data_IF_328607350815
#
_entry.id   IF_328607350815
#
_cell.length_a   1.000
_cell.length_b   1.000
_cell.length_c   1.000
_cell.angle_alpha   90.00
_cell.angle_beta   90.00
_cell.angle_gamma   90.00
#
_symmetry.space_group_name_H-M   'P 1'
#
loop_
_entity.id
_entity.type
_entity.pdbx_description
1 polymer ?
#
# COMPACT_ATOMS: atom_id res chain seq x y z
N UNK A 1 7.30 27.24 -2.29
CA UNK A 1 6.53 28.30 -1.31
C UNK A 1 6.12 27.78 -0.19
N UNK A 2 6.11 26.37 0.44
CA UNK A 2 6.19 26.22 2.04
C UNK A 2 7.52 25.72 1.65
N UNK A 3 7.84 24.76 2.94
CA UNK A 3 8.88 23.42 3.64
C UNK A 3 8.50 23.19 4.21
N UNK A 4 8.24 21.55 4.32
CA UNK A 4 7.58 20.99 5.62
C UNK A 4 8.97 21.19 6.85
N UNK A 5 8.64 21.30 7.46
CA UNK A 5 9.71 21.34 9.47
C UNK A 5 9.83 20.47 10.33
N UNK A 6 10.52 19.12 9.75
CA UNK A 6 10.50 17.96 9.90
C UNK A 6 11.12 17.71 11.73
N UNK A 7 11.81 19.20 12.39
CA UNK A 7 12.10 19.25 13.55
C UNK A 7 11.06 19.36 14.55
N UNK A 8 9.44 19.97 13.89
CA UNK A 8 8.23 20.18 14.65
C UNK A 8 7.40 19.13 14.30
N UNK A 9 8.13 17.65 13.45
CA UNK A 9 7.25 17.12 13.42
C UNK A 9 6.50 16.95 12.26
N UNK A 10 6.86 18.18 10.77
CA UNK A 10 5.82 18.13 10.12
C UNK A 10 6.23 16.88 9.17
N UNK A 11 5.26 16.38 8.55
CA UNK A 11 5.28 15.51 7.29
C UNK A 11 5.43 15.97 6.12
N UNK A 12 4.12 16.72 5.83
CA UNK A 12 3.65 17.14 4.35
C UNK A 12 2.82 18.21 4.74
N UNK A 13 2.76 19.07 3.65
CA UNK A 13 1.45 20.35 3.62
C UNK A 13 0.93 19.48 2.50
N UNK A 14 -0.35 19.75 2.84
CA UNK A 14 -1.62 18.98 2.01
C UNK A 14 -2.85 19.62 2.06
N UNK A 15 -3.46 19.24 0.76
CA UNK A 15 -4.94 19.86 0.68
C UNK A 15 -4.87 21.63 -0.07
N UNK A 16 -4.60 21.95 -0.46
CA UNK A 16 -3.68 23.09 -0.75
C UNK A 16 -5.17 23.67 -1.36
N UNK A 17 -6.01 25.11 -1.18
CA UNK A 17 -7.12 25.97 -1.74
C UNK A 17 -6.44 27.24 -1.69
N UNK A 18 -7.27 27.76 -2.86
CA UNK A 18 -6.42 28.86 -3.39
C UNK A 18 -7.78 29.97 -2.71
N UNK A 19 -7.60 30.93 -2.23
CA UNK A 19 -8.45 31.68 -1.16
C UNK A 19 -8.70 33.01 -2.21
N UNK A 20 -9.99 33.55 -2.28
CA UNK A 20 -10.21 35.01 -3.13
C UNK A 20 -9.06 35.97 -2.94
N UNK A 21 -8.56 36.14 -1.80
CA UNK A 21 -7.57 37.20 -1.34
C UNK A 21 -6.13 36.86 -1.60
N UNK A 22 -5.98 36.12 -2.16
CA UNK A 22 -4.63 36.13 -2.82
C UNK A 22 -3.07 35.09 -1.65
N UNK A 23 -4.10 34.01 -1.04
CA UNK A 23 -3.72 33.42 0.33
C UNK A 23 -3.73 31.82 -0.51
N UNK A 24 -3.85 30.71 0.51
CA UNK A 24 -3.53 29.27 0.20
C UNK A 24 -3.53 28.63 1.55
N UNK A 25 -5.59 28.65 1.59
CA UNK A 25 -4.94 27.67 2.84
C UNK A 25 -4.75 26.28 2.73
N UNK A 26 -4.13 25.62 3.80
CA UNK A 26 -3.97 24.05 3.57
C UNK A 26 -3.73 23.49 4.88
N UNK A 27 -3.27 22.20 4.73
CA UNK A 27 -3.32 20.96 5.97
C UNK A 27 -1.65 21.24 6.24
N UNK A 28 -1.01 21.15 7.05
CA UNK A 28 0.24 20.90 8.22
C UNK A 28 -0.23 19.16 8.31
N UNK A 29 0.20 18.14 7.98
CA UNK A 29 0.55 16.94 8.18
C UNK A 29 1.53 16.51 9.19
N UNK A 30 1.05 16.09 10.38
CA UNK A 30 1.91 15.21 11.30
C UNK A 30 1.76 14.02 11.96
N UNK A 31 1.21 13.03 10.92
CA UNK A 31 0.76 11.80 11.30
C UNK A 31 -0.20 11.56 11.64
N UNK A 32 -1.41 12.32 12.26
CA UNK A 32 -2.46 12.15 12.62
C UNK A 32 -3.11 12.97 12.57
N UNK A 33 -4.74 13.41 12.38
CA UNK A 33 -5.58 14.46 12.45
C UNK A 33 -5.31 15.08 13.66
N UNK A 34 -5.57 14.77 14.64
CA UNK A 34 -5.44 15.49 16.14
C UNK A 34 -3.99 15.97 16.01
N UNK A 35 -2.92 15.70 15.64
CA UNK A 35 -1.62 16.55 15.62
C UNK A 35 -1.88 17.99 14.32
N UNK A 36 -2.52 17.07 13.25
CA UNK A 36 -2.65 18.35 12.10
C UNK A 36 -2.72 19.65 12.51
N UNK A 37 -2.13 20.17 11.47
CA UNK A 37 -2.60 22.24 11.71
C UNK A 37 -3.87 22.58 10.36
N UNK A 38 -4.43 23.45 10.62
CA UNK A 38 -4.91 24.14 9.38
C UNK A 38 -4.12 25.32 9.41
N UNK A 39 -3.91 25.79 8.12
CA UNK A 39 -2.98 26.93 8.44
C UNK A 39 -3.03 27.45 6.51
N UNK A 40 -2.11 28.99 6.82
CA UNK A 40 -2.99 29.73 6.28
C UNK A 40 -1.53 30.66 5.03
N UNK A 41 -1.58 30.60 3.95
CA UNK A 41 -0.58 31.24 3.31
C UNK A 41 -0.59 32.23 2.74
N UNK A 42 0.04 33.60 2.67
CA UNK A 42 0.04 34.76 2.24
C UNK A 42 1.03 34.73 1.13
N UNK A 43 0.27 34.74 -0.08
CA UNK A 43 1.10 34.65 -1.40
C UNK A 43 2.03 36.39 -1.91
N UNK A 44 1.07 36.82 -0.87
CA UNK A 44 2.22 38.27 -1.29
C UNK A 44 3.05 38.61 -0.42
N UNK A 45 3.12 38.08 0.68
CA UNK A 45 4.23 38.30 1.68
C UNK A 45 4.91 36.99 2.25
N UNK A 46 4.22 35.89 1.52
CA UNK A 46 5.26 34.23 1.98
C UNK A 46 4.82 34.04 3.40
N UNK A 47 4.22 34.78 4.22
CA UNK A 47 4.23 34.64 5.28
C UNK A 47 3.36 33.33 5.49
N UNK A 48 3.43 32.19 6.79
CA UNK A 48 2.75 30.87 7.11
C UNK A 48 1.70 31.44 8.21
N UNK A 49 0.34 31.57 8.79
CA UNK A 49 -0.30 31.74 10.15
C UNK A 49 -0.98 30.33 10.27
N UNK A 50 -0.85 29.85 11.20
CA UNK A 50 -1.34 28.80 11.77
C UNK A 50 -3.08 29.06 12.23
N UNK A 51 -3.92 28.41 12.04
CA UNK A 51 -5.22 29.07 12.54
C UNK A 51 -5.82 28.17 13.11
N UNK A 52 -5.81 26.56 12.91
CA UNK A 52 -6.65 25.56 14.13
C UNK A 52 -5.16 24.50 14.44
N UNK A 53 -5.72 24.03 15.61
CA UNK A 53 -4.76 23.40 15.88
C UNK A 53 -5.99 22.01 16.05
N UNK A 54 -5.51 20.90 15.23
CA UNK A 54 -6.38 19.33 14.87
C UNK A 54 -7.47 19.56 13.92
N UNK A 55 -7.44 18.48 12.74
CA UNK A 55 -8.59 18.59 11.98
C UNK A 55 -7.41 19.09 10.31
N UNK A 56 -7.93 18.01 9.42
CA UNK A 56 -7.46 17.87 8.38
C UNK A 56 -8.38 18.33 7.24
N UNK A 57 -8.03 18.58 6.15
CA UNK A 57 -9.02 18.86 4.38
C UNK A 57 -9.51 20.06 4.53
N UNK A 58 -9.32 21.05 5.32
CA UNK A 58 -9.86 22.34 5.45
C UNK A 58 -10.01 22.88 3.73
N UNK A 59 -11.34 23.44 4.13
CA UNK A 59 -12.04 24.45 2.61
C UNK A 59 -12.72 25.59 3.46
N UNK A 60 -12.26 26.61 2.35
CA UNK A 60 -13.32 27.65 3.06
C UNK A 60 -15.05 28.01 1.99
N UNK A 61 -15.78 28.76 3.35
CA UNK A 61 -17.09 28.63 2.73
C UNK A 61 -17.28 29.80 2.48
N UNK A 62 -18.12 30.75 0.79
CA UNK A 62 -18.48 31.51 1.14
C UNK A 62 -19.10 32.76 1.75
N UNK A 63 -19.90 31.85 2.85
CA UNK A 63 -20.32 32.33 4.21
C UNK A 63 -19.34 32.70 5.42
N UNK A 64 -18.07 32.97 4.95
CA UNK A 64 -17.18 33.06 5.76
C UNK A 64 -16.76 32.19 7.18
N UNK A 65 -16.67 31.23 6.70
CA UNK A 65 -16.04 29.77 7.77
C UNK A 65 -15.15 28.89 6.60
N UNK A 66 -14.26 28.23 7.55
CA UNK A 66 -13.33 27.29 7.25
C UNK A 66 -14.27 25.79 7.82
N UNK A 67 -14.68 24.88 7.07
CA UNK A 67 -14.85 23.73 7.23
C UNK A 67 -13.71 22.90 7.33
N UNK A 68 -14.08 22.14 8.04
CA UNK A 68 -12.63 20.56 7.95
C UNK A 68 -12.92 19.87 9.04
N UNK A 69 -12.00 18.54 8.52
CA UNK A 69 -12.68 17.23 9.53
C UNK A 69 -11.77 16.54 10.24
N UNK A 70 -12.33 16.18 11.58
CA UNK A 70 -12.11 15.28 12.45
C UNK A 70 -12.57 14.30 12.73
N UNK A 71 -12.16 13.00 13.08
CA UNK A 71 -12.65 11.69 13.68
C UNK A 71 -13.99 11.89 13.10
N UNK A 72 -14.62 12.03 11.59
CA UNK A 72 -15.49 11.57 10.90
C UNK A 72 -16.46 12.58 10.99
N UNK A 73 -16.40 13.39 11.43
CA UNK A 73 -17.10 14.57 11.46
C UNK A 73 -16.47 16.09 11.08
N UNK A 74 -17.07 16.60 10.18
CA UNK A 74 -16.96 18.13 9.77
C UNK A 74 -17.02 19.06 10.71
N UNK A 75 -16.27 19.93 11.16
CA UNK A 75 -16.36 20.94 11.93
C UNK A 75 -16.71 22.06 11.07
N UNK A 76 -16.82 23.89 11.89
CA UNK A 76 -17.12 24.65 11.45
C UNK A 76 -16.48 26.07 11.79
N UNK A 77 -15.59 27.14 11.72
CA UNK A 77 -15.41 28.57 12.31
C UNK A 77 -15.32 29.36 11.46
N UNK A 78 -15.66 30.29 12.22
CA UNK A 78 -15.90 31.85 11.68
C UNK A 78 -14.33 31.87 10.70
N UNK A 79 -14.21 32.49 9.61
CA UNK A 79 -13.16 32.94 9.25
C UNK A 79 -12.71 34.60 8.35
N UNK A 80 -12.37 35.70 9.14
CA UNK A 80 -12.34 36.53 8.03
C UNK A 80 -11.44 37.03 7.51
N UNK A 81 -11.53 36.81 6.03
CA UNK A 81 -10.48 36.23 5.06
C UNK A 81 -9.71 37.96 4.69
N UNK A 82 -9.89 38.42 5.01
CA UNK A 82 -9.37 39.84 4.74
C UNK A 82 -7.76 39.98 5.97
N UNK A 83 -8.27 39.43 7.63
CA UNK A 83 -7.30 39.26 8.40
C UNK A 83 -6.79 37.74 8.27
N UNK A 84 -7.01 37.15 7.38
CA UNK A 84 -6.71 35.65 7.79
C UNK A 84 -6.33 34.92 8.94
N UNK A 85 -7.91 35.13 9.92
CA UNK A 85 -7.59 34.81 11.23
C UNK A 85 -9.06 34.13 11.43
N UNK A 86 -8.99 33.21 12.07
CA UNK A 86 -9.96 32.63 13.09
C UNK A 86 -10.93 33.51 13.76
N UNK A 87 -12.11 33.93 13.53
CA UNK A 87 -13.08 34.73 14.57
C UNK A 87 -14.76 33.62 14.85
N UNK A 88 -15.65 34.79 15.58
CA UNK A 88 -16.30 33.77 16.12
C UNK A 88 -16.60 32.95 17.13
N UNK A 89 -15.14 32.51 17.63
CA UNK A 89 -15.23 31.55 18.93
C UNK A 89 -15.18 30.12 18.68
N UNK A 90 -15.43 29.21 18.99
CA UNK A 90 -14.95 27.48 19.04
C UNK A 90 -15.48 27.42 18.02
N UNK A 91 -14.98 26.13 17.15
CA UNK A 91 -15.55 25.23 16.21
C UNK A 91 -16.42 24.64 16.46
N UNK A 92 -17.48 24.67 15.69
CA UNK A 92 -18.59 24.17 16.12
C UNK A 92 -19.15 22.35 15.28
N UNK A 93 -19.22 21.01 15.18
CA UNK A 93 -19.65 20.27 14.87
C UNK A 93 -21.08 20.74 13.90
N UNK A 94 -21.15 20.54 12.51
CA UNK A 94 -21.66 20.74 11.33
C UNK A 94 -22.15 19.76 11.06
N UNK A 95 -21.85 18.25 10.58
CA UNK A 95 -21.67 17.10 10.05
C UNK A 95 -21.39 15.95 10.74
N UNK A 96 -21.87 14.99 10.77
CA UNK A 96 -21.14 13.54 11.45
C UNK A 96 -21.43 12.42 10.10
N UNK A 97 -20.56 11.41 10.38
CA UNK A 97 -20.67 10.34 9.49
C UNK A 97 -20.34 11.00 8.28
N UNK A 98 -19.03 11.49 8.21
CA UNK A 98 -18.56 12.16 7.13
C UNK A 98 -16.64 10.70 6.70
N UNK A 99 -16.90 9.94 6.05
CA UNK A 99 -15.68 9.12 5.65
C UNK A 99 -14.24 10.43 5.76
N UNK A 100 -13.57 9.63 6.64
CA UNK A 100 -12.58 10.45 6.79
C UNK A 100 -11.18 8.95 6.73
N UNK A 101 -10.09 9.17 6.00
CA UNK A 101 -9.15 8.86 6.27
C UNK A 101 -8.46 8.59 7.08
N UNK A 102 -8.08 8.03 7.90
CA UNK A 102 -6.91 8.07 9.31
C UNK A 102 -5.66 8.21 8.86
N UNK A 103 -5.19 7.39 7.74
CA UNK A 103 -3.79 7.37 7.48
C UNK A 103 -3.08 8.91 6.58
N UNK A 104 -4.05 9.74 6.21
CA UNK A 104 -4.11 11.16 5.56
C UNK A 104 -4.85 12.01 5.73
N UNK A 105 -5.68 11.94 6.77
CA UNK A 105 -6.74 12.79 7.56
C UNK A 105 -7.85 13.38 6.36
N UNK A 106 -8.01 12.31 4.97
CA UNK A 106 -8.42 13.28 3.84
C UNK A 106 -10.40 12.87 4.12
N UNK A 107 -10.72 13.94 4.50
CA UNK A 107 -12.45 13.84 4.61
C UNK A 107 -13.21 14.05 3.56
N UNK A 108 -13.82 13.04 2.94
CA UNK A 108 -14.96 13.31 2.03
C UNK A 108 -15.73 14.23 1.70
N UNK A 109 -15.44 15.31 1.58
CA UNK A 109 -16.53 16.24 1.11
C UNK A 109 -16.02 16.87 -0.26
N UNK A 110 -17.16 17.62 -0.81
CA UNK A 110 -16.53 19.23 -1.47
C UNK A 110 -17.72 19.97 -1.11
N UNK A 111 -17.44 21.65 -1.29
CA UNK A 111 -18.26 23.05 -0.97
C UNK A 111 -18.57 23.38 -2.44
N UNK A 112 -19.46 23.99 -2.87
CA UNK A 112 -20.12 24.50 -3.76
C UNK A 112 -19.98 26.17 -3.08
N UNK A 113 -20.00 26.98 -4.28
CA UNK A 113 -19.67 28.42 -4.20
C UNK A 113 -20.96 29.47 -3.68
N UNK A 114 -22.34 28.32 -4.13
CA UNK A 114 -23.72 28.21 -3.34
C UNK A 114 -23.93 27.74 -1.91
N UNK A 115 -22.76 27.27 -1.26
CA UNK A 115 -23.13 27.04 0.07
C UNK A 115 -23.31 25.39 -0.31
N UNK A 116 -23.85 24.80 -1.36
CA UNK A 116 -24.27 23.60 -1.00
C UNK A 116 -22.88 22.29 -1.08
N UNK A 117 -23.41 21.16 0.13
CA UNK A 117 -21.97 20.60 0.48
C UNK A 117 -22.64 19.25 0.09
N UNK A 118 -21.70 18.26 -0.49
CA UNK A 118 -21.46 17.25 -1.03
C UNK A 118 -20.84 16.59 -0.24
N UNK A 119 -20.95 15.15 0.23
CA UNK A 119 -20.02 13.96 1.04
C UNK A 119 -20.12 12.94 1.06
N UNK A 120 -19.50 11.89 1.34
CA UNK A 120 -19.55 10.46 1.71
C UNK A 120 -19.85 10.08 2.83
N UNK A 121 -20.40 9.32 2.92
CA UNK A 121 -20.95 8.92 4.22
C UNK A 121 -20.29 7.67 4.64
N UNK A 122 -19.81 7.20 5.91
CA UNK A 122 -18.90 6.05 6.43
C UNK A 122 -18.31 6.72 7.63
N UNK A 123 -18.08 8.17 8.23
CA UNK A 123 -17.68 8.04 9.53
C UNK A 123 -16.46 7.80 9.31
N UNK A 124 -15.41 8.22 10.69
CA UNK A 124 -13.78 8.00 10.85
C UNK A 124 -13.59 6.51 10.53
N UNK A 125 -13.26 5.91 9.90
CA UNK A 125 -12.44 4.98 10.08
C UNK A 125 -11.55 4.97 10.59
N UNK A 126 -10.88 4.26 11.98
CA UNK A 126 -9.62 4.49 12.90
C UNK A 126 -8.57 4.47 12.08
N UNK A 127 -8.32 4.63 10.80
CA UNK A 127 -7.28 4.06 9.79
C UNK A 127 -6.80 2.92 9.90
N UNK A 128 -7.11 2.07 10.83
CA UNK A 128 -6.88 0.89 10.66
C UNK A 128 -7.49 -0.21 9.99
N UNK A 129 -7.56 -0.55 8.70
CA UNK A 129 -8.44 -1.45 7.76
C UNK A 129 -8.45 -2.59 8.79
N UNK A 130 -9.74 -3.15 8.69
CA UNK A 130 -10.04 -4.44 9.23
C UNK A 130 -10.30 -5.31 8.10
N UNK A 131 -9.24 -6.29 8.45
CA UNK A 131 -9.10 -7.39 7.21
C UNK A 131 -9.10 -8.91 7.70
N UNK A 132 -9.78 -9.94 7.25
CA UNK A 132 -9.69 -11.79 7.51
C UNK A 132 -8.90 -11.87 6.57
N UNK A 133 -8.39 -13.19 6.79
CA UNK A 133 -7.40 -14.07 5.82
C UNK A 133 -8.50 -15.23 5.68
N UNK A 134 -8.49 -15.36 3.93
CA UNK A 134 -9.76 -16.66 4.04
C UNK A 134 -8.70 -17.45 2.68
N UNK A 135 -8.90 -19.00 2.84
CA UNK A 135 -8.36 -19.44 1.68
C UNK A 135 -9.41 -19.41 0.70
N UNK A 136 -9.08 -19.45 -0.35
CA UNK A 136 -10.06 -19.65 -1.55
C UNK A 136 -9.59 -20.69 -2.92
N UNK A 137 -9.93 -21.36 -2.79
CA UNK A 137 -9.75 -22.41 -3.93
C UNK A 137 -9.82 -21.99 -5.49
N UNK A 138 -9.69 -22.77 -6.37
CA UNK A 138 -9.30 -22.73 -8.24
C UNK A 138 -10.87 -22.42 -8.33
N UNK A 139 -11.70 -22.92 -7.75
CA UNK A 139 -13.50 -22.82 -7.86
C UNK A 139 -14.21 -21.94 -7.04
N UNK A 140 -13.32 -20.97 -6.53
CA UNK A 140 -13.42 -19.60 -5.79
C UNK A 140 -13.94 -19.83 -4.70
N UNK A 141 -14.38 -21.04 -3.83
CA UNK A 141 -14.73 -21.56 -2.95
C UNK A 141 -13.95 -20.81 -1.57
N UNK A 142 -14.53 -20.22 -0.86
CA UNK A 142 -14.00 -19.41 0.30
C UNK A 142 -13.86 -20.64 1.85
N UNK A 143 -12.79 -19.89 2.24
CA UNK A 143 -13.17 -20.89 3.85
C UNK A 143 -12.32 -19.60 4.55
N UNK A 144 -13.02 -18.43 5.25
CA UNK A 144 -11.82 -17.81 6.49
C UNK A 144 -11.63 -18.70 7.03
N UNK A 145 -10.17 -17.98 7.60
CA UNK A 145 -8.91 -18.33 9.08
C UNK A 145 -10.31 -18.08 10.47
N UNK A 146 -10.07 -19.03 11.13
CA UNK A 146 -11.11 -18.18 12.36
C UNK A 146 -10.38 -17.46 13.30
N UNK A 147 -9.53 -16.02 12.74
CA UNK A 147 -8.65 -15.28 12.74
C UNK A 147 -9.45 -14.13 13.36
N UNK A 148 -9.56 -13.09 14.44
CA UNK A 148 -9.87 -11.94 14.35
C UNK A 148 -9.31 -10.83 13.37
N UNK A 149 -10.44 -10.25 12.81
CA UNK A 149 -9.96 -9.04 11.69
C UNK A 149 -9.22 -8.16 12.20
N UNK A 150 -7.92 -7.85 11.84
CA UNK A 150 -6.69 -6.70 11.84
C UNK A 150 -6.37 -6.38 10.41
N UNK A 151 -5.27 -5.34 10.87
CA UNK A 151 -5.08 -4.90 9.03
C UNK A 151 -4.18 -5.34 8.94
N UNK A 152 -4.25 -6.51 7.95
CA UNK A 152 -3.27 -8.06 7.46
C UNK A 152 -2.65 -7.00 6.48
N UNK A 153 -2.16 -7.44 6.15
CA UNK A 153 -1.17 -6.88 4.79
C UNK A 153 -0.20 -7.99 4.43
N UNK A 154 0.45 -8.03 3.27
CA UNK A 154 1.58 -8.81 2.71
C UNK A 154 1.73 -10.21 3.06
N UNK A 155 0.72 -11.15 2.62
CA UNK A 155 0.81 -12.58 2.59
C UNK A 155 2.21 -13.05 1.94
N UNK A 156 2.63 -14.00 2.71
CA UNK A 156 3.45 -14.45 2.09
C UNK A 156 3.76 -16.43 2.85
N UNK A 157 3.13 -16.89 1.98
CA UNK A 157 2.65 -18.53 2.57
C UNK A 157 4.03 -19.10 2.63
N UNK A 158 4.81 -19.90 3.25
CA UNK A 158 6.10 -20.70 3.58
C UNK A 158 6.47 -21.64 1.93
N UNK A 159 7.34 -21.90 1.77
CA UNK A 159 7.78 -22.76 1.02
C UNK A 159 7.15 -23.80 1.18
N UNK A 160 6.89 -24.51 1.89
CA UNK A 160 6.68 -25.87 2.86
C UNK A 160 4.43 -26.01 3.17
N UNK A 161 4.12 -24.63 2.78
CA UNK A 161 2.53 -24.26 2.55
C UNK A 161 2.38 -24.53 4.00
N UNK A 162 2.70 -24.15 5.30
CA UNK A 162 2.47 -24.37 6.65
C UNK A 162 2.43 -23.49 7.12
N UNK A 163 3.08 -22.31 6.84
CA UNK A 163 3.24 -21.00 8.02
C UNK A 163 2.73 -19.69 6.97
N UNK A 164 2.50 -18.79 7.15
CA UNK A 164 2.44 -17.40 6.45
C UNK A 164 2.93 -16.29 6.90
N UNK A 165 4.00 -15.89 6.33
CA UNK A 165 4.59 -14.26 7.11
C UNK A 165 3.54 -13.17 6.19
N UNK A 166 3.41 -12.18 7.25
CA UNK A 166 2.54 -11.52 7.34
C UNK A 166 3.16 -9.77 7.89
N UNK A 167 2.33 -9.09 7.17
CA UNK A 167 2.31 -7.24 8.00
C UNK A 167 1.60 -7.27 8.37
N UNK A 168 0.94 -7.15 9.98
CA UNK A 168 0.52 -6.33 10.82
C UNK A 168 0.35 -4.96 11.37
N UNK A 169 -0.46 -4.32 10.78
CA UNK A 169 -0.47 -2.83 11.57
C UNK A 169 -1.07 -2.78 13.24
N UNK A 170 -0.99 -2.76 13.99
CA UNK A 170 -1.28 -2.67 15.06
C UNK A 170 -1.25 -0.90 15.87
N UNK A 171 -2.04 -0.72 16.24
CA UNK A 171 -1.89 1.13 16.42
C UNK A 171 -1.12 1.94 15.31
N UNK A 172 -0.19 1.88 16.18
CA UNK A 172 0.89 2.94 15.02
C UNK A 172 1.52 2.29 14.32
N UNK A 173 2.25 1.30 14.82
CA UNK A 173 3.58 0.11 14.01
C UNK A 173 2.40 -0.93 13.32
N UNK A 174 3.70 -0.92 12.52
CA UNK A 174 3.03 -2.16 11.73
C UNK A 174 5.13 -3.52 11.63
N UNK A 175 4.28 -4.65 12.43
CA UNK A 175 5.13 -5.79 12.25
C UNK A 175 5.37 -6.71 11.53
N UNK A 176 6.07 -7.78 11.36
CA UNK A 176 6.32 -9.05 10.83
C UNK A 176 5.68 -10.27 11.99
N UNK A 177 4.61 -10.63 11.55
CA UNK A 177 3.77 -11.54 11.73
C UNK A 177 4.23 -12.87 11.69
N UNK A 178 4.29 -13.96 11.76
CA UNK A 178 4.30 -16.33 11.65
C UNK A 178 2.84 -16.14 11.96
N UNK A 179 2.23 -16.60 10.59
CA UNK A 179 0.85 -17.37 11.07
C UNK A 179 1.48 -18.67 10.61
N UNK A 180 0.57 -19.86 12.08
CA UNK A 180 0.88 -21.25 11.36
C UNK A 180 -0.75 -21.54 11.33
N UNK A 181 -0.88 -22.12 9.66
CA UNK A 181 -1.98 -22.43 9.13
C UNK A 181 -2.46 -23.64 9.25
N UNK A 182 -1.78 -24.43 9.86
CA UNK A 182 -2.73 -25.32 10.42
C UNK A 182 -3.20 -25.40 12.05
N UNK A 183 -2.95 -24.51 13.10
CA UNK A 183 -3.42 -24.12 14.32
C UNK A 183 -3.98 -22.96 14.58
N UNK A 184 -3.89 -22.15 12.66
CA UNK A 184 -4.84 -21.26 12.89
C UNK A 184 -3.99 -20.03 13.99
N UNK A 185 -2.88 -19.95 14.46
CA UNK A 185 -1.71 -19.54 15.75
C UNK A 185 -0.87 -18.13 14.62
N UNK A 186 -1.64 -17.20 15.36
CA UNK A 186 -0.09 -16.00 15.00
C UNK A 186 0.98 -15.49 16.18
N UNK A 187 1.45 -15.22 15.71
CA UNK A 187 2.91 -15.30 16.20
C UNK A 187 4.14 -13.82 15.75
N UNK A 188 3.95 -13.00 17.01
CA UNK A 188 5.08 -11.71 16.68
C UNK A 188 6.47 -11.82 16.49
N UNK A 189 6.87 -11.77 14.91
CA UNK A 189 8.31 -11.95 14.74
C UNK A 189 9.24 -10.69 15.45
N UNK A 190 8.85 -9.93 14.99
CA UNK A 190 9.47 -8.41 15.03
C UNK A 190 9.10 -7.20 15.94
N UNK A 191 9.42 -6.83 16.57
CA UNK A 191 9.29 -5.83 17.77
C UNK A 191 9.80 -4.71 17.91
N UNK A 192 10.33 -4.01 16.70
CA UNK A 192 10.62 -2.90 16.75
C UNK A 192 10.27 -1.53 16.79
N UNK A 193 10.35 -0.43 17.33
CA UNK A 193 9.83 0.87 17.27
C UNK A 193 9.10 1.66 15.86
N UNK A 194 10.52 1.33 14.92
CA UNK A 194 10.19 1.67 13.27
C UNK A 194 9.30 0.17 13.08
N UNK A 195 8.80 0.64 12.14
CA UNK A 195 7.44 -0.46 10.62
C UNK A 195 8.95 -1.02 10.32
N UNK A 196 8.08 -2.77 10.53
CA UNK A 196 8.58 -4.11 9.53
C UNK A 196 7.71 -4.44 8.50
N UNK A 197 8.21 -4.60 7.77
CA UNK A 197 7.05 -4.42 6.45
C UNK A 197 7.46 -5.55 5.00
N UNK A 198 6.56 -6.21 4.55
CA UNK A 198 6.63 -6.48 3.05
C UNK A 198 8.03 -7.91 3.20
N UNK A 199 7.33 -8.88 4.42
CA UNK A 199 7.86 -10.02 4.63
C UNK A 199 7.95 -10.67 3.76
N UNK A 200 9.30 -11.43 3.53
CA UNK A 200 9.51 -12.62 2.64
C UNK A 200 10.23 -13.92 3.03
N UNK A 201 9.82 -14.81 2.28
CA UNK A 201 10.66 -16.23 2.71
C UNK A 201 11.74 -16.26 2.44
N UNK A 202 12.89 -17.01 2.56
CA UNK A 202 13.94 -17.77 2.17
C UNK A 202 13.52 -19.28 1.85
N UNK A 203 14.15 -19.36 0.19
CA UNK A 203 13.49 -20.47 -0.39
C UNK A 203 14.01 -21.86 0.97
N UNK A 204 14.36 -22.23 2.03
CA UNK A 204 14.50 -23.12 2.54
C UNK A 204 13.52 -22.92 3.67
N UNK A 205 12.68 -21.72 3.79
CA UNK A 205 11.63 -21.21 4.38
C UNK A 205 12.46 -21.37 6.58
N UNK A 206 13.51 -20.96 6.00
CA UNK A 206 14.17 -20.95 7.41
C UNK A 206 13.81 -19.42 8.21
N UNK A 207 14.10 -18.52 7.42
CA UNK A 207 14.04 -16.97 7.47
C UNK A 207 13.35 -16.21 7.10
N UNK A 208 12.59 -15.06 7.20
CA UNK A 208 12.19 -14.13 6.94
C UNK A 208 12.72 -12.69 6.53
N UNK A 209 12.59 -12.39 5.53
CA UNK A 209 13.40 -11.47 4.99
C UNK A 209 12.24 -10.04 4.90
N UNK A 210 12.80 -8.79 5.22
CA UNK A 210 11.96 -7.91 5.48
C UNK A 210 12.19 -7.00 5.06
N UNK A 211 11.59 -5.40 4.85
CA UNK A 211 11.76 -3.83 4.94
C UNK A 211 11.66 -2.97 5.96
N UNK A 212 12.41 -2.42 6.68
CA UNK A 212 12.53 -1.96 7.74
C UNK A 212 13.44 -0.99 7.95
N UNK A 213 12.87 0.53 8.96
CA UNK A 213 13.45 2.05 8.70
C UNK A 213 14.41 2.16 10.32
N UNK A 214 14.43 0.89 11.00
CA UNK A 214 15.13 1.14 12.29
C UNK A 214 16.37 2.00 12.27
N UNK A 215 17.49 1.62 11.36
CA UNK A 215 18.51 2.22 11.25
C UNK A 215 18.58 3.86 10.46
N UNK A 216 17.38 4.42 10.12
CA UNK A 216 17.50 5.35 9.02
C UNK A 216 16.35 5.13 7.92
N UNK A 217 16.63 5.43 6.67
CA UNK A 217 16.22 4.90 5.23
C UNK A 217 15.80 3.51 5.47
N UNK A 218 15.05 2.89 5.07
CA UNK A 218 14.34 1.84 4.80
C UNK A 218 15.58 0.52 4.34
N UNK A 219 16.10 -0.13 4.89
CA UNK A 219 17.08 -0.97 4.61
C UNK A 219 16.34 -2.59 4.88
N UNK A 220 16.91 -3.70 4.52
CA UNK A 220 16.91 -4.94 4.15
C UNK A 220 17.29 -5.65 5.43
N UNK A 221 16.22 -6.28 6.62
CA UNK A 221 16.83 -7.47 7.31
C UNK A 221 15.89 -9.09 7.35
N UNK A 222 16.84 -9.34 7.72
CA UNK A 222 16.42 -11.03 7.95
C UNK A 222 16.44 -11.47 9.32
N UNK A 223 15.22 -12.16 9.63
CA UNK A 223 15.34 -12.82 11.27
C UNK A 223 15.01 -14.09 11.05
N UNK A 224 15.04 -15.45 11.83
CA UNK A 224 14.72 -16.93 11.85
C UNK A 224 13.51 -17.10 12.12
N UNK A 225 12.83 -17.83 11.06
CA UNK A 225 11.47 -17.43 11.43
C UNK A 225 10.55 -17.98 12.05
N UNK A 226 11.54 -19.04 13.38
CA UNK A 226 10.93 -19.74 14.65
C UNK A 226 11.00 -18.15 15.69
N UNK A 227 11.73 -17.21 15.60
CA UNK A 227 11.77 -16.07 16.08
C UNK A 227 13.25 -16.19 17.11
N UNK A 228 14.08 -17.24 16.53
CA UNK A 228 15.52 -17.46 17.47
C UNK A 228 16.49 -16.30 17.04
N UNK A 229 17.42 -16.49 17.89
CA UNK A 229 18.31 -15.23 17.53
C UNK A 229 18.34 -13.82 17.23
N UNK A 230 18.91 -13.16 16.75
CA UNK A 230 18.84 -11.57 16.36
C UNK A 230 18.49 -11.10 14.92
N UNK A 231 18.01 -10.12 14.69
CA UNK A 231 17.93 -9.63 13.38
C UNK A 231 19.12 -8.79 12.28
N UNK A 232 19.37 -9.60 11.70
CA UNK A 232 20.56 -9.30 10.79
C UNK A 232 20.43 -8.46 9.64
N UNK A 233 20.80 -7.21 9.77
CA UNK A 233 20.83 -6.74 8.15
C UNK A 233 21.76 -6.57 6.93
N UNK A 234 20.88 -7.18 5.87
CA UNK A 234 21.31 -7.55 4.42
C UNK A 234 21.97 -6.69 3.66
N UNK A 235 21.48 -4.87 4.00
CA UNK A 235 21.78 -4.01 3.28
C UNK A 235 22.23 -2.78 3.83
N UNK A 236 22.83 -2.05 2.70
CA UNK A 236 22.93 -0.42 3.18
C UNK A 236 23.36 -0.11 2.01
N UNK A 237 22.06 0.95 1.88
CA UNK A 237 21.41 1.31 0.69
C UNK A 237 21.03 3.01 0.72
N UNK A 238 21.14 3.46 -0.06
CA UNK A 238 20.55 4.88 0.28
C UNK A 238 19.22 4.95 -0.49
N UNK A 239 18.73 3.79 -1.70
CA UNK A 239 18.01 3.56 -2.34
C UNK A 239 16.25 3.03 -1.83
N UNK A 240 16.52 2.70 -0.59
CA UNK A 240 15.40 2.00 0.45
C UNK A 240 14.75 0.91 -0.34
N UNK A 241 15.26 -0.38 -0.71
CA UNK A 241 15.30 -1.43 -0.87
C UNK A 241 13.54 -2.01 -1.02
N UNK A 242 13.00 -2.46 -1.46
CA UNK A 242 11.70 -3.37 -1.16
C UNK A 242 11.82 -5.01 -1.23
N UNK A 243 11.92 -5.63 -0.76
CA UNK A 243 12.17 -7.12 -1.26
C UNK A 243 10.88 -7.52 -2.11
N UNK A 244 10.79 -8.87 -3.10
CA UNK A 244 9.93 -9.09 -3.52
C UNK A 244 10.06 -11.14 -3.62
N UNK A 245 10.98 -11.21 -4.21
CA UNK A 245 11.22 -12.61 -4.56
C UNK A 245 12.87 -13.30 -4.12
N UNK A 246 13.08 -14.46 -3.51
CA UNK A 246 14.39 -14.59 -4.09
C UNK A 246 14.61 -15.72 -4.80
N UNK A 247 15.78 -15.83 -5.82
CA UNK A 247 15.51 -17.11 -6.69
C UNK A 247 15.74 -18.22 -5.85
N UNK A 248 15.42 -19.41 -6.30
CA UNK A 248 15.56 -20.76 -6.14
C UNK A 248 16.57 -21.39 -5.58
N UNK A 249 17.66 -20.62 -6.15
CA UNK A 249 19.16 -21.02 -5.95
C UNK A 249 19.65 -20.15 -4.09
N UNK A 250 18.67 -19.33 -3.77
CA UNK A 250 18.80 -18.66 -3.24
C UNK A 250 20.11 -17.47 -2.79
N UNK A 251 20.63 -17.01 -4.31
CA UNK A 251 21.53 -16.47 -4.47
C UNK A 251 21.01 -15.11 -4.83
N UNK A 252 20.28 -15.11 -5.34
CA UNK A 252 19.50 -13.59 -5.92
C UNK A 252 18.51 -13.45 -5.05
N UNK A 253 18.41 -12.05 -3.97
CA UNK A 253 17.11 -10.94 -3.69
C UNK A 253 16.43 -10.13 -4.86
N UNK A 254 15.87 -10.14 -5.26
CA UNK A 254 14.67 -9.55 -6.44
C UNK A 254 14.33 -8.22 -5.68
N UNK A 255 14.67 -6.97 -6.13
CA UNK A 255 14.21 -6.05 -5.17
C UNK A 255 13.84 -4.53 -6.07
N UNK A 256 12.62 -3.80 -5.52
CA UNK A 256 12.68 -2.27 -5.83
C UNK A 256 13.37 -1.47 -5.70
N UNK A 257 14.19 -0.79 -6.19
CA UNK A 257 14.81 0.55 -5.18
C UNK A 257 14.22 1.50 -5.81
N UNK A 258 14.13 2.79 -4.75
CA UNK A 258 13.70 3.96 -5.08
C UNK A 258 14.42 4.83 -5.68
N UNK A 259 14.52 5.18 -6.64
CA UNK A 259 15.58 6.35 -7.24
C UNK A 259 14.90 7.33 -6.93
N UNK A 260 15.59 8.43 -6.81
CA UNK A 260 14.83 10.07 -6.69
C UNK A 260 14.41 10.93 -8.39
N UNK A 261 15.41 10.53 -8.88
CA UNK A 261 15.79 11.12 -10.11
C UNK A 261 14.90 9.88 -11.69
N UNK A 262 14.53 9.06 -11.48
CA UNK A 262 14.60 7.95 -12.60
C UNK A 262 13.24 7.29 -11.84
N UNK A 263 12.50 7.35 -10.84
CA UNK A 263 11.16 6.78 -10.35
C UNK A 263 11.91 5.28 -9.50
N UNK A 264 10.67 4.43 -9.96
CA UNK A 264 10.90 2.84 -9.44
C UNK A 264 11.71 1.99 -10.19
N UNK A 265 12.37 1.25 -10.31
CA UNK A 265 13.24 0.00 -10.72
C UNK A 265 13.39 -1.07 -9.87
N UNK A 266 13.44 -2.17 -10.98
CA UNK A 266 13.69 -3.48 -10.32
C UNK A 266 15.47 -3.56 -10.23
N UNK A 267 16.06 -4.56 -9.11
CA UNK A 267 16.97 -4.78 -9.04
C UNK A 267 17.51 -6.03 -8.43
N UNK A 268 18.63 -6.77 -8.89
CA UNK A 268 19.37 -8.50 -8.09
C UNK A 268 20.41 -7.53 -7.33
N UNK A 269 20.21 -8.37 -5.99
CA UNK A 269 20.71 -8.24 -4.79
C UNK A 269 21.43 -9.33 -4.71
N UNK A 270 22.65 -9.99 -4.74
CA UNK A 270 23.28 -11.15 -4.62
C UNK A 270 23.29 -10.90 -3.06
N UNK A 271 22.63 -11.83 -2.49
CA UNK A 271 22.99 -12.64 -1.09
C UNK A 271 23.91 -13.40 -0.29
N UNK A 272 25.44 -13.29 -1.30
CA UNK A 272 26.67 -13.85 -1.07
C UNK A 272 27.65 -12.71 -1.09
N UNK A 273 27.66 -11.82 -1.78
CA UNK A 273 28.35 -10.63 -1.18
C UNK A 273 27.96 -9.33 -1.24
N UNK A 274 26.24 -9.07 -1.16
CA UNK A 274 25.57 -7.77 -0.87
C UNK A 274 25.60 -6.94 -2.42
N UNK A 275 25.97 -7.39 -3.02
CA UNK A 275 26.50 -6.09 -4.39
C UNK A 275 24.99 -6.43 -5.35
N UNK A 276 24.54 -5.10 -5.54
CA UNK A 276 23.56 -4.58 -6.30
C UNK A 276 23.68 -4.28 -7.93
N UNK A 277 23.02 -4.70 -8.89
CA UNK A 277 22.73 -4.17 -10.15
C UNK A 277 21.13 -4.38 -10.71
N UNK A 278 21.28 -3.45 -11.35
CA UNK A 278 20.08 -2.56 -11.92
C UNK A 278 19.56 -3.91 -13.02
N UNK A 279 18.46 -4.63 -12.48
CA UNK A 279 17.82 -5.65 -13.72
C UNK A 279 17.34 -4.75 -15.56
N UNK A 280 16.93 -3.41 -14.84
CA UNK A 280 16.44 -2.94 -16.53
C UNK A 280 16.93 -1.66 -16.73
N UNK A 281 18.04 -1.70 -17.52
CA UNK A 281 18.19 -0.06 -17.31
C UNK A 281 17.30 0.78 -18.04
N UNK A 282 16.12 0.91 -18.65
CA UNK A 282 15.09 1.70 -19.62
C UNK A 282 13.86 2.62 -18.39
N UNK A 283 13.71 3.55 -19.30
CA UNK A 283 12.91 4.34 -18.53
C UNK A 283 11.52 4.24 -17.65
N UNK A 284 11.23 2.92 -18.23
CA UNK A 284 9.72 2.40 -17.45
C UNK A 284 9.69 1.86 -16.08
N UNK A 285 8.71 1.98 -15.80
CA UNK A 285 8.49 1.34 -14.21
C UNK A 285 8.14 0.04 -14.67
N UNK A 286 9.39 -0.73 -13.69
CA UNK A 286 8.98 -2.19 -13.61
C UNK A 286 8.68 -2.67 -12.24
N UNK A 287 7.53 -3.16 -11.93
CA UNK A 287 7.60 -3.05 -10.06
C UNK A 287 7.08 -4.85 -10.10
N UNK A 288 6.49 -4.90 -8.66
CA UNK A 288 6.08 -5.72 -8.36
C UNK A 288 6.27 -7.67 -9.08
N UNK A 289 7.26 -8.00 -9.13
CA UNK A 289 8.14 -8.37 -9.61
C UNK A 289 8.35 -10.44 -8.90
N UNK A 290 8.73 -11.61 -9.43
CA UNK A 290 8.36 -12.82 -9.48
C UNK A 290 9.46 -14.20 -10.49
N UNK A 291 9.62 -14.64 -9.58
CA UNK A 291 11.12 -15.50 -10.12
C UNK A 291 10.30 -16.29 -10.40
N UNK A 292 10.24 -17.26 -11.61
CA UNK A 292 9.80 -18.68 -11.69
C UNK A 292 10.28 -19.65 -10.59
N UNK A 293 9.45 -20.53 -10.65
CA UNK A 293 10.23 -21.62 -9.26
C UNK A 293 10.97 -22.54 -9.74
N UNK A 294 11.55 -22.51 -11.43
CA UNK A 294 12.80 -23.29 -11.59
C UNK A 294 14.05 -22.10 -11.99
N UNK A 295 13.68 -21.42 -12.24
CA UNK A 295 14.62 -19.92 -11.49
C UNK A 295 15.41 -19.31 -13.10
N UNK A 296 14.26 -20.03 -13.94
CA UNK A 296 14.92 -19.43 -15.58
C UNK A 296 13.93 -18.28 -16.48
N UNK A 297 12.54 -17.67 -15.54
CA UNK A 297 12.18 -16.91 -15.80
C UNK A 297 11.55 -15.93 -14.58
N UNK A 298 11.57 -14.52 -14.62
CA UNK A 298 10.70 -13.60 -14.34
C UNK A 298 9.58 -13.06 -15.26
N UNK A 299 8.40 -13.10 -14.01
CA UNK A 299 7.13 -12.09 -14.42
C UNK A 299 7.27 -10.71 -13.79
N UNK A 300 6.65 -9.69 -14.00
CA UNK A 300 6.42 -8.63 -13.40
C UNK A 300 5.85 -7.59 -14.03
N UNK A 301 5.35 -6.25 -13.23
CA UNK A 301 4.58 -5.27 -14.04
C UNK A 301 5.62 -4.18 -14.54
N UNK A 302 4.91 -3.68 -16.02
CA UNK A 302 5.96 -2.31 -16.63
C UNK A 302 4.82 -1.80 -16.98
N UNK A 303 5.08 -0.61 -16.71
CA UNK A 303 4.05 0.38 -17.25
C UNK A 303 5.02 1.74 -18.04
N UNK A 304 4.33 2.13 -18.91
CA UNK A 304 4.87 2.83 -20.31
C UNK A 304 3.92 4.01 -20.30
N UNK A 305 4.13 5.01 -20.73
CA UNK A 305 3.57 6.07 -21.04
C UNK A 305 1.91 5.94 -21.82
N UNK A 306 1.89 4.83 -22.19
CA UNK A 306 0.86 3.82 -23.67
C UNK A 306 0.47 2.72 -22.71
N UNK A 307 1.06 2.20 -22.31
CA UNK A 307 0.68 0.54 -21.48
C UNK A 307 1.26 0.04 -20.28
N UNK A 308 0.23 -1.00 -19.54
CA UNK A 308 0.59 -1.27 -18.39
C UNK A 308 -0.13 -2.53 -18.67
N UNK A 309 0.77 -3.46 -18.13
CA UNK A 309 0.42 -5.02 -17.92
C UNK A 309 1.95 -6.20 -17.21
N UNK A 310 1.35 -6.89 -17.52
CA UNK A 310 2.07 -8.28 -16.68
C UNK A 310 3.18 -8.60 -18.19
N UNK A 311 4.53 -8.61 -17.96
CA UNK A 311 5.58 -9.34 -18.66
C UNK A 311 5.81 -10.21 -18.18
N UNK A 312 6.70 -11.66 -18.80
CA UNK A 312 7.37 -12.43 -18.81
C UNK A 312 8.96 -12.09 -19.79
N UNK A 313 9.91 -12.37 -18.91
CA UNK A 313 11.42 -12.34 -19.79
C UNK A 313 12.15 -13.71 -19.19
N UNK A 314 13.20 -14.41 -19.96
CA UNK A 314 14.36 -15.06 -19.53
C UNK A 314 15.14 -14.52 -18.31
N UNK A 315 15.53 -14.91 -17.39
CA UNK A 315 16.29 -15.00 -16.05
C UNK A 315 17.53 -15.50 -16.12
N UNK A 316 18.92 -15.10 -15.32
CA UNK A 316 18.81 -13.44 -14.65
C UNK A 316 19.19 -12.86 -16.39
N UNK A 317 19.35 -13.41 -17.41
CA UNK A 317 19.62 -12.99 -18.51
C UNK A 317 18.23 -11.88 -19.62
N UNK A 318 18.28 -11.35 -19.25
CA UNK A 318 16.65 -10.54 -20.13
C UNK A 318 16.99 -10.46 -21.22
N UNK A 319 18.31 -10.92 -22.21
CA UNK A 319 18.81 -10.49 -23.61
C UNK A 319 17.68 -10.94 -24.51
N UNK A 320 16.83 -11.91 -24.27
CA UNK A 320 16.07 -12.31 -25.29
C UNK A 320 15.00 -12.75 -25.27
N UNK A 321 13.87 -12.09 -25.84
CA UNK A 321 12.00 -12.37 -25.39
C UNK A 321 11.90 -11.55 -24.65
N UNK A 322 10.40 -10.96 -24.72
CA UNK A 322 9.55 -9.86 -24.14
C UNK A 322 8.12 -10.17 -24.27
N UNK A 323 8.11 -11.04 -23.45
CA UNK A 323 5.96 -11.73 -23.93
C UNK A 323 5.39 -10.72 -22.46
N UNK A 324 4.08 -10.36 -23.51
CA UNK A 324 3.53 -9.09 -22.80
C UNK A 324 2.08 -10.55 -22.81
N UNK A 325 1.85 -10.68 -21.10
CA UNK A 325 0.88 -12.29 -20.70
C UNK A 325 -0.61 -11.62 -20.52
N UNK A 326 -0.64 -10.36 -20.10
CA UNK A 326 -1.81 -10.12 -19.25
C UNK A 326 -2.96 -9.33 -20.18
N UNK A 327 -2.53 -9.05 -21.37
CA UNK A 327 -3.38 -7.84 -22.28
C UNK A 327 -3.37 -7.20 -22.11
N UNK A 328 -4.51 -6.05 -21.74
CA UNK A 328 -4.35 -4.45 -20.90
C UNK A 328 -4.65 -4.84 -19.42
N UNK A 329 -3.60 -3.85 -19.06
CA UNK A 329 -3.74 -4.00 -17.51
C UNK A 329 -2.86 -4.92 -16.89
N UNK A 330 -3.35 -5.30 -15.74
CA UNK A 330 -2.53 -6.82 -14.47
C UNK A 330 -1.44 -5.81 -13.53
N UNK A 331 -1.40 -7.06 -12.22
CA UNK A 331 -0.69 -6.24 -11.40
C UNK A 331 -0.56 -7.31 -10.48
N UNK A 332 0.36 -7.78 -9.91
CA UNK A 332 0.59 -8.50 -8.69
C UNK A 332 1.14 -10.14 -9.33
N UNK A 333 2.05 -10.41 -10.49
CA UNK A 333 2.13 -11.38 -10.78
C UNK A 333 2.72 -12.61 -9.61
N UNK A 334 2.10 -13.99 -9.35
CA UNK A 334 2.50 -15.06 -8.88
C UNK A 334 2.76 -16.38 -9.69
N UNK A 335 3.51 -16.96 -9.96
CA UNK A 335 3.96 -18.59 -10.37
C UNK A 335 3.32 -19.31 -9.71
N UNK A 336 2.92 -20.30 -10.47
CA UNK A 336 2.35 -21.21 -9.82
C UNK A 336 3.31 -22.87 -9.20
N UNK A 337 3.61 -23.42 -8.39
CA UNK A 337 4.54 -24.18 -7.91
C UNK A 337 4.96 -24.88 -8.87
N UNK A 338 4.56 -25.42 -10.08
CA UNK A 338 5.32 -26.01 -11.06
C UNK A 338 5.53 -25.32 -12.22
N UNK A 339 5.46 -24.36 -12.15
CA UNK A 339 5.86 -23.48 -13.25
C UNK A 339 5.61 -22.89 -14.58
N UNK A 340 4.01 -23.94 -14.43
CA UNK A 340 3.25 -24.00 -15.60
C UNK A 340 1.69 -22.75 -15.89
N UNK A 341 1.82 -22.14 -14.86
CA UNK A 341 0.81 -21.16 -14.81
C UNK A 341 0.91 -19.88 -14.19
N UNK A 342 0.87 -18.89 -14.41
CA UNK A 342 1.17 -17.75 -14.04
C UNK A 342 -0.78 -17.04 -13.42
N UNK A 343 -0.51 -16.36 -12.48
CA UNK A 343 -1.83 -15.66 -12.08
C UNK A 343 -1.58 -14.06 -11.81
N UNK A 344 -2.19 -13.58 -11.93
CA UNK A 344 -2.13 -12.02 -11.68
C UNK A 344 -3.47 -11.67 -11.57
N UNK A 345 -3.23 -10.58 -11.22
CA UNK A 345 -5.31 -9.38 -10.63
C UNK A 345 -5.17 -8.56 -12.19
N UNK A 346 -6.14 -8.58 -12.73
CA UNK A 346 -6.76 -7.28 -13.82
C UNK A 346 -7.06 -6.30 -12.99
N UNK A 347 -7.49 -5.23 -13.82
CA UNK A 347 -7.83 -3.58 -14.10
C UNK A 347 -8.82 -3.73 -12.84
N UNK A 348 -9.69 -4.89 -12.71
CA UNK A 348 -10.61 -4.46 -11.73
C UNK A 348 -10.79 -5.59 -10.54
N UNK A 349 -9.49 -6.04 -10.62
CA UNK A 349 -9.37 -6.98 -8.92
C UNK A 349 -9.89 -8.18 -9.44
N UNK A 350 -10.35 -9.44 -10.26
CA UNK A 350 -10.20 -10.47 -10.86
C UNK A 350 -9.00 -10.96 -10.55
N UNK A 351 -9.21 -12.21 -10.06
CA UNK A 351 -7.79 -13.31 -10.16
C UNK A 351 -8.08 -13.55 -11.78
N UNK A 352 -6.85 -13.64 -12.29
CA UNK A 352 -6.53 -14.36 -14.07
C UNK A 352 -5.63 -15.56 -13.63
N UNK A 353 -5.60 -16.34 -14.51
CA UNK A 353 -4.85 -17.32 -14.73
C UNK A 353 -4.30 -17.57 -15.98
N UNK A 354 -3.09 -17.76 -16.62
CA UNK A 354 -2.39 -17.83 -17.93
C UNK A 354 -1.75 -19.23 -17.96
N UNK A 355 -1.88 -19.90 -18.71
CA UNK A 355 -0.88 -21.36 -18.83
C UNK A 355 0.42 -21.03 -19.30
N UNK A 356 1.91 -21.72 -18.92
CA UNK A 356 2.92 -21.24 -19.11
C UNK A 356 3.37 -22.25 -19.77
N UNK A 357 3.88 -22.35 -21.66
CA UNK A 357 5.04 -23.31 -21.26
C UNK A 357 6.06 -23.02 -21.61
N UNK A 358 7.17 -23.83 -21.46
CA UNK A 358 8.17 -23.03 -20.84
C UNK A 358 9.60 -24.33 -21.67
N UNK A 359 8.96 -25.42 -22.19
CA UNK A 359 10.03 -25.84 -22.34
C UNK A 359 10.66 -25.93 -23.95
N UNK A 360 10.37 -25.32 -24.90
CA UNK A 360 11.18 -25.24 -25.94
C UNK A 360 10.98 -23.46 -26.30
N UNK A 361 11.24 -23.01 -25.40
CA UNK A 361 11.33 -21.30 -25.23
C UNK A 361 9.58 -21.09 -24.98
N UNK A 362 9.89 -19.84 -24.17
CA UNK A 362 8.47 -18.89 -23.58
C UNK A 362 6.88 -19.16 -24.45
N UNK A 363 5.81 -19.89 -24.42
CA UNK A 363 4.52 -19.72 -24.61
C UNK A 363 3.16 -19.52 -24.19
N UNK A 364 3.28 -18.12 -23.82
CA UNK A 364 1.96 -18.32 -23.08
C UNK A 364 0.87 -18.52 -23.51
N UNK A 365 -0.43 -18.77 -22.62
CA UNK A 365 -1.61 -18.95 -23.39
C UNK A 365 -2.65 -18.01 -23.36
N UNK A 366 -3.83 -17.58 -23.22
CA UNK A 366 -4.91 -16.85 -23.50
C UNK A 366 -5.14 -16.81 -21.35
N UNK A 367 -5.17 -15.45 -21.20
CA UNK A 367 -5.41 -15.03 -19.85
C UNK A 367 -6.99 -15.61 -19.92
N UNK A 368 -7.31 -16.14 -18.70
CA UNK A 368 -8.76 -16.98 -18.37
C UNK A 368 -8.98 -16.16 -16.91
N UNK A 369 -10.04 -15.67 -16.45
CA UNK A 369 -10.52 -15.66 -15.28
C UNK A 369 -10.82 -16.61 -14.38
N UNK A 370 -10.26 -17.05 -13.70
CA UNK A 370 -9.77 -18.01 -12.65
C UNK A 370 -11.01 -17.60 -11.71
N UNK A 371 -11.30 -16.49 -11.07
CA UNK A 371 -12.16 -16.11 -9.49
C UNK A 371 -12.71 -14.68 -10.61
N UNK A 372 -13.83 -14.73 -10.13
CA UNK A 372 -14.77 -13.70 -10.70
C UNK A 372 -15.08 -12.38 -9.85
N UNK A 373 -14.83 -12.76 -8.72
CA UNK A 373 -14.41 -12.08 -7.33
C UNK A 373 -13.49 -10.88 -7.13
N UNK A 374 -13.39 -9.64 -6.59
CA UNK A 374 -13.23 -8.59 -6.27
C UNK A 374 -11.94 -8.89 -5.04
N UNK A 375 -10.93 -8.78 -5.59
CA UNK A 375 -9.86 -9.42 -4.78
C UNK A 375 -9.49 -7.82 -3.85
N UNK A 376 -9.68 -7.41 -2.45
CA UNK A 376 -9.06 -6.54 -1.97
C UNK A 376 -8.15 -5.55 -3.00
N UNK A 377 -7.94 -4.66 -3.15
CA UNK A 377 -6.90 -3.92 -3.58
C UNK A 377 -7.00 -2.66 -2.40
N UNK A 378 -7.17 -2.87 -1.34
CA UNK A 378 -6.99 -1.43 -0.69
C UNK A 378 -5.81 -1.65 0.41
N UNK A 379 -4.83 -2.40 -0.38
CA UNK A 379 -3.10 -2.08 0.13
C UNK A 379 -2.49 -2.21 -0.74
N UNK A 380 -1.31 -1.06 -0.54
CA UNK A 380 0.00 -0.30 -1.46
C UNK A 380 0.79 -2.44 -1.78
N UNK A 381 0.72 -3.10 -1.43
CA UNK A 381 0.75 -4.39 -1.51
C UNK A 381 0.18 -5.67 -2.32
N UNK A 382 0.55 -6.85 -2.51
CA UNK A 382 -0.17 -8.12 -2.83
C UNK A 382 -0.80 -8.67 -2.14
N UNK A 383 -2.12 -8.15 -2.24
CA UNK A 383 -3.14 -8.67 -1.67
C UNK A 383 -3.42 -10.66 -1.11
N UNK A 384 -2.90 -11.38 -2.10
CA UNK A 384 -2.89 -13.23 -2.02
C UNK A 384 -1.63 -13.63 -2.14
N UNK A 385 -1.75 -14.79 -1.83
CA UNK A 385 -0.74 -15.51 -2.42
C UNK A 385 -0.99 -16.89 -2.67
N UNK A 386 -0.04 -18.05 -3.39
CA UNK A 386 -0.50 -19.13 -3.56
C UNK A 386 0.17 -20.17 -2.46
N UNK A 387 -0.51 -20.57 -2.21
CA UNK A 387 0.29 -22.15 -1.61
C UNK A 387 0.35 -23.59 -2.63
N UNK A 388 1.63 -24.06 -2.12
CA UNK A 388 2.44 -25.31 -2.78
C UNK A 388 0.72 -26.72 -3.20
N UNK A 389 -0.15 -26.36 -2.81
CA UNK A 389 -1.62 -27.23 -2.76
C UNK A 389 -2.16 -26.73 -3.91
N UNK A 390 -1.83 -25.20 -4.35
CA UNK A 390 -2.56 -24.24 -5.30
C UNK A 390 -4.10 -23.79 -4.73
N UNK A 391 -4.30 -23.99 -3.31
CA UNK A 391 -5.10 -22.56 -2.56
C UNK A 391 -4.57 -21.22 -2.82
N UNK A 392 -5.51 -19.95 -2.96
CA UNK A 392 -4.88 -19.06 -2.59
C UNK A 392 -5.22 -18.22 -0.87
N UNK A 393 -4.35 -18.26 -0.41
CA UNK A 393 -4.30 -17.19 1.04
C UNK A 393 -4.62 -15.38 0.61
N UNK A 394 -5.62 -15.04 0.36
CA UNK A 394 -6.36 -13.95 0.02
C UNK A 394 -6.75 -12.99 1.46
N UNK A 395 -6.91 -11.84 1.53
CA UNK A 395 -6.89 -10.69 1.94
C UNK A 395 -8.32 -10.03 1.88
N UNK A 396 -9.37 -10.23 2.71
CA UNK A 396 -10.61 -9.77 2.48
C UNK A 396 -11.00 -8.60 2.94
N UNK A 397 -11.31 -7.25 3.04
CA UNK A 397 -11.72 -6.42 3.60
C UNK A 397 -13.19 -7.08 4.35
N UNK A 398 -13.27 -6.48 6.24
CA UNK A 398 -14.35 -7.11 6.96
C UNK A 398 -15.22 -6.01 6.65
N UNK A 399 -16.40 -6.01 5.85
CA UNK A 399 -17.61 -4.66 5.98
C UNK A 399 -17.78 -4.53 7.50
N UNK A 400 -17.27 -3.04 7.58
CA UNK A 400 -17.46 -2.85 9.27
C UNK A 400 -19.29 -2.60 9.21
N UNK A 401 -20.01 -3.33 9.67
CA UNK A 401 -21.02 -3.91 9.83
C UNK A 401 -22.10 -3.24 8.49
N UNK A 402 -22.92 -4.69 8.63
CA UNK A 402 -24.05 -4.67 7.85
C UNK A 402 -24.75 -3.26 7.65
N UNK A 403 -24.75 -2.05 6.74
CA UNK A 403 -25.39 -1.42 5.93
C UNK A 403 -25.88 -2.20 5.16
N UNK A 404 -26.95 -3.04 3.92
CA UNK A 404 -26.86 -3.63 2.86
C UNK A 404 -26.35 -3.08 1.77
N UNK A 405 -25.35 -3.22 1.10
CA UNK A 405 -24.65 -2.84 -0.14
C UNK A 405 -25.35 -1.73 -0.84
N UNK A 406 -25.60 -0.72 -0.32
CA UNK A 406 -25.79 0.61 -0.84
C UNK A 406 -24.08 1.87 -1.35
N UNK A 407 -23.80 1.18 -2.41
CA UNK A 407 -22.40 2.00 -2.80
C UNK A 407 -22.66 2.84 -2.29
N UNK A 408 -21.36 3.56 -1.94
CA UNK A 408 -21.04 4.83 -1.15
C UNK A 408 -22.02 6.05 -1.62
N UNK A 409 -22.65 6.14 -0.28
CA UNK A 409 -23.77 7.27 -0.83
C UNK A 409 -23.19 8.66 -1.04
N UNK A 410 -23.40 9.17 -2.24
CA UNK A 410 -22.88 10.41 -1.80
C UNK A 410 -24.36 11.54 -1.45
N UNK A 411 -24.05 12.48 -0.57
CA UNK A 411 -25.26 12.54 0.20
C UNK A 411 -24.93 14.09 -0.43
N UNK A 412 -25.98 15.02 -0.40
CA UNK A 412 -25.73 16.61 -0.49
C UNK A 412 -26.79 17.28 0.08
N UNK A 413 -26.26 17.92 1.03
CA UNK A 413 -26.61 19.12 1.93
C UNK A 413 -26.66 20.48 1.30
N UNK A 414 -28.44 21.19 1.56
CA UNK A 414 -28.36 22.43 0.72
C UNK A 414 -28.27 23.07 2.04
#
# INVERSE_FOLDING_TARGET
LTSVDSERGEMAHSWPELLPNHSVLFTVWSGSAEDARVAVLSLETGEVSHLLAGGSHARYSPTGHILYGVGGTLWAVGFDLGQREVVGGNPVPVLENVKTKGVSGAASFALSHDGSLVFVAGGATDGVPRRSLTWVDRQGREQPLGLPPRAYDWPRVSPDGRRAALSILDQENADVWILNLGAEALTRLTFDAAQDVRPIWTPDGQRVIFASRREGPAQLFAKAADGTGGVERLTQSEKEPVPHTISPDGRWLLVEERAFETGRGLALLSLEDGATQPLFPTGATERNAEISPDGEWIAYESKTSSRSGIYVQPFPNLGEGKWMVSGEGGTWPVWGPDGRELFFLDGVSRLMVVAMETNDGLRPGIPEILIDGQVTQATPGRPYDLSPDGRFLMIRDVDTVSAPSTGHQVVIVQ
#
